data_IF_815489603171
#
_entry.id   IF_815489603171
#
_cell.length_a   1.000
_cell.length_b   1.000
_cell.length_c   1.000
_cell.angle_alpha   90.00
_cell.angle_beta   90.00
_cell.angle_gamma   90.00
#
_symmetry.space_group_name_H-M   'P 1'
#
loop_
_entity.id
_entity.type
_entity.pdbx_description
1 polymer ?
#
# COMPACT_ATOMS: atom_id res chain seq x y z
N UNK A 1 3.76 -9.68 -27.70
CA UNK A 1 4.82 -9.15 -28.16
C UNK A 1 4.82 -7.22 -28.97
N UNK A 2 4.03 -6.66 -29.24
CA UNK A 2 3.80 -5.96 -29.96
C UNK A 2 3.15 -4.78 -28.82
N UNK A 3 3.05 -5.14 -27.46
CA UNK A 3 2.53 -4.12 -26.46
C UNK A 3 3.37 -3.81 -25.18
N UNK A 4 4.78 -4.83 -25.34
CA UNK A 4 5.74 -4.33 -24.91
C UNK A 4 6.81 -3.44 -24.94
N UNK A 5 7.00 -3.78 -26.27
CA UNK A 5 7.48 -2.91 -27.25
C UNK A 5 7.42 -1.75 -26.87
N UNK A 6 5.84 -1.09 -27.33
CA UNK A 6 5.20 0.33 -27.13
C UNK A 6 5.67 0.90 -25.49
N UNK A 7 5.89 -0.43 -24.74
CA UNK A 7 6.34 0.88 -23.00
C UNK A 7 7.25 0.54 -22.81
N UNK A 8 8.40 0.09 -23.25
CA UNK A 8 9.82 0.28 -22.91
C UNK A 8 10.43 1.39 -23.83
N UNK A 9 9.98 1.73 -25.30
CA UNK A 9 10.11 2.71 -26.28
C UNK A 9 9.26 3.85 -25.50
N UNK A 10 8.29 4.39 -24.92
CA UNK A 10 7.94 5.46 -24.27
C UNK A 10 8.60 5.89 -23.16
N UNK A 11 8.54 4.37 -22.24
CA UNK A 11 10.10 4.31 -21.09
C UNK A 11 11.01 5.61 -21.23
N UNK A 12 11.57 4.99 -22.72
CA UNK A 12 12.80 5.57 -23.06
C UNK A 12 12.50 6.85 -23.37
N UNK A 13 11.87 7.24 -24.21
CA UNK A 13 11.16 8.27 -24.77
C UNK A 13 10.72 9.25 -23.30
N UNK A 14 10.37 9.44 -22.54
CA UNK A 14 9.95 9.68 -21.09
C UNK A 14 11.25 10.32 -20.42
N UNK A 15 12.09 9.69 -20.41
CA UNK A 15 13.55 9.31 -19.89
C UNK A 15 13.92 10.19 -20.77
N UNK A 16 14.40 9.91 -21.85
CA UNK A 16 15.33 11.09 -22.90
C UNK A 16 14.82 12.44 -22.54
N UNK A 17 13.56 13.11 -23.18
CA UNK A 17 13.07 13.86 -23.37
C UNK A 17 12.53 14.98 -22.56
N UNK A 18 12.22 13.99 -21.39
CA UNK A 18 11.29 14.66 -20.33
C UNK A 18 12.09 14.69 -19.02
N UNK A 19 12.33 13.43 -18.72
CA UNK A 19 12.88 13.83 -17.18
C UNK A 19 14.06 14.59 -17.28
N UNK A 20 14.35 15.32 -16.55
CA UNK A 20 15.19 16.32 -16.10
C UNK A 20 16.80 15.81 -16.31
N UNK A 21 17.87 16.59 -16.72
CA UNK A 21 19.23 15.59 -16.91
C UNK A 21 19.75 15.10 -15.62
N UNK A 22 19.85 15.73 -14.43
CA UNK A 22 20.29 15.88 -13.32
C UNK A 22 19.69 14.14 -12.91
N UNK A 23 17.99 14.23 -12.56
CA UNK A 23 17.33 13.29 -12.06
C UNK A 23 17.46 11.67 -13.18
N UNK A 24 17.99 11.91 -14.81
CA UNK A 24 18.43 10.53 -15.26
C UNK A 24 19.74 10.47 -14.97
N UNK A 25 20.67 11.07 -14.96
CA UNK A 25 21.92 10.41 -14.23
C UNK A 25 21.53 10.27 -12.94
N UNK A 26 20.99 10.33 -11.64
CA UNK A 26 21.15 9.92 -10.61
C UNK A 26 20.07 8.45 -10.92
N UNK A 27 19.28 8.60 -11.15
CA UNK A 27 18.77 7.54 -11.95
C UNK A 27 20.00 6.43 -12.48
N UNK A 28 20.78 6.32 -13.46
CA UNK A 28 21.38 5.89 -13.87
C UNK A 28 22.75 4.88 -12.76
N UNK A 29 23.05 6.08 -11.92
CA UNK A 29 23.37 5.77 -10.97
C UNK A 29 23.19 4.60 -9.67
N UNK A 30 21.97 4.84 -9.69
CA UNK A 30 20.96 3.56 -8.96
C UNK A 30 20.56 4.37 -7.57
N UNK A 31 21.01 5.76 -7.19
CA UNK A 31 20.83 6.18 -6.46
C UNK A 31 19.10 6.55 -6.16
N UNK A 32 18.45 7.08 -7.32
CA UNK A 32 17.08 7.59 -7.33
C UNK A 32 16.23 6.70 -8.31
N UNK A 33 15.18 6.45 -8.12
CA UNK A 33 14.19 5.74 -8.82
C UNK A 33 13.00 6.69 -8.99
N UNK A 34 12.37 6.53 -9.84
CA UNK A 34 11.49 7.21 -10.38
C UNK A 34 10.18 5.98 -10.58
N UNK A 35 8.99 6.06 -9.93
CA UNK A 35 7.98 5.57 -9.97
C UNK A 35 7.00 5.41 -10.79
N UNK A 36 6.80 4.57 -12.07
CA UNK A 36 5.54 4.31 -12.92
C UNK A 36 5.90 5.66 -14.13
N UNK A 37 7.39 5.28 -14.44
CA UNK A 37 8.25 6.40 -15.57
C UNK A 37 7.46 6.65 -16.64
N UNK A 38 6.52 5.22 -17.70
CA UNK A 38 6.11 5.23 -18.37
C UNK A 38 4.73 6.20 -18.14
N UNK A 39 4.20 6.43 -16.90
CA UNK A 39 3.01 7.41 -16.70
C UNK A 39 3.16 8.69 -16.08
N UNK A 40 4.69 9.09 -16.47
CA UNK A 40 4.94 10.70 -16.28
C UNK A 40 3.78 11.67 -16.09
N UNK A 41 2.95 11.74 -17.02
CA UNK A 41 2.57 12.56 -17.05
C UNK A 41 1.09 12.63 -16.58
N UNK A 42 0.66 11.55 -16.11
CA UNK A 42 -0.70 10.97 -15.82
C UNK A 42 -0.91 11.02 -14.49
N UNK A 43 -2.03 11.55 -13.65
CA UNK A 43 -2.41 11.69 -12.57
C UNK A 43 -2.80 10.07 -12.28
N UNK A 44 -2.59 9.86 -11.50
CA UNK A 44 -3.29 8.91 -10.77
C UNK A 44 -4.59 8.60 -10.42
N UNK A 45 -5.37 7.67 -10.42
CA UNK A 45 -6.79 7.57 -10.33
C UNK A 45 -7.83 8.61 -9.62
N UNK A 46 -8.28 9.33 -9.93
CA UNK A 46 -9.40 10.10 -8.89
C UNK A 46 -10.55 9.18 -9.61
N UNK A 47 -10.97 8.26 -8.87
CA UNK A 47 -12.47 7.99 -9.14
C UNK A 47 -13.68 8.57 -8.66
N UNK A 48 -14.71 9.02 -8.85
CA UNK A 48 -16.11 9.77 -9.01
C UNK A 48 -16.40 9.35 -7.49
N UNK A 49 -17.49 10.64 -6.92
CA UNK A 49 -17.91 10.08 -5.34
C UNK A 49 -19.07 9.47 -6.19
N UNK A 50 -19.13 8.50 -6.22
CA UNK A 50 -20.11 7.61 -5.91
C UNK A 50 -21.91 7.56 -5.85
N UNK A 51 -21.50 8.39 -4.69
CA UNK A 51 -22.97 9.36 -4.68
C UNK A 51 -23.96 10.24 -5.44
N UNK A 52 -22.92 10.81 -5.79
CA UNK A 52 -23.35 11.62 -7.42
C UNK A 52 -23.23 10.90 -8.67
N UNK A 53 -22.79 10.03 -9.24
CA UNK A 53 -23.03 9.43 -9.44
C UNK A 53 -24.04 8.69 -9.75
N UNK A 54 -25.15 9.73 -10.89
CA UNK A 54 -26.85 9.55 -11.21
C UNK A 54 -27.13 8.42 -11.64
N UNK A 55 -26.66 7.29 -11.57
CA UNK A 55 -27.34 5.75 -11.73
C UNK A 55 -28.17 5.78 -11.70
N UNK A 56 -29.24 5.44 -12.15
CA UNK A 56 -30.32 4.58 -12.44
C UNK A 56 -31.17 3.25 -11.39
N UNK A 57 -29.66 2.47 -12.08
CA UNK A 57 -29.73 1.24 -11.41
C UNK A 57 -28.66 0.76 -11.48
N UNK A 58 -28.45 -0.27 -11.00
CA UNK A 58 -27.72 -1.11 -10.38
C UNK A 58 -26.17 -1.74 -11.45
N UNK A 59 -26.71 -2.44 -12.76
CA UNK A 59 -26.06 -2.77 -13.79
C UNK A 59 -25.14 -1.61 -14.40
N UNK A 60 -25.65 -0.24 -14.63
CA UNK A 60 -25.11 1.10 -14.63
C UNK A 60 -23.57 1.27 -14.00
N UNK A 61 -24.42 1.15 -12.63
CA UNK A 61 -23.18 1.12 -11.42
C UNK A 61 -22.07 0.27 -11.79
N UNK A 62 -21.98 -1.18 -12.16
CA UNK A 62 -21.15 -2.36 -12.66
C UNK A 62 -20.40 -1.84 -13.58
N UNK A 63 -21.07 -1.22 -14.54
CA UNK A 63 -20.52 -0.67 -16.12
C UNK A 63 -19.28 0.54 -15.48
N UNK A 64 -20.15 1.17 -14.63
CA UNK A 64 -19.01 2.78 -14.82
C UNK A 64 -17.91 2.05 -13.36
N UNK A 65 -17.77 1.25 -12.82
CA UNK A 65 -16.87 0.38 -11.70
C UNK A 65 -16.43 -0.22 -12.61
N UNK A 66 -16.63 -1.10 -13.65
CA UNK A 66 -16.00 -1.87 -14.45
C UNK A 66 -15.35 -1.02 -15.52
N UNK A 67 -15.76 -0.43 -15.89
CA UNK A 67 -14.97 1.38 -16.54
C UNK A 67 -14.19 1.86 -16.05
N UNK A 68 -14.07 2.09 -15.10
CA UNK A 68 -12.98 3.40 -14.12
C UNK A 68 -12.06 2.13 -13.85
N UNK A 69 -12.68 0.87 -13.35
CA UNK A 69 -11.15 -0.12 -13.51
C UNK A 69 -10.15 -0.44 -14.28
N UNK A 70 -11.21 -0.81 -15.98
CA UNK A 70 -10.41 -0.88 -17.04
C UNK A 70 -9.75 0.49 -17.68
N UNK A 71 -9.81 1.71 -17.21
CA UNK A 71 -9.74 2.85 -17.52
C UNK A 71 -8.35 3.16 -17.07
N UNK A 72 -7.84 2.71 -15.87
CA UNK A 72 -7.05 2.53 -14.90
C UNK A 72 -5.98 1.29 -15.11
N UNK A 73 -6.23 0.37 -16.15
CA UNK A 73 -5.46 -0.34 -16.53
C UNK A 73 -4.63 0.31 -17.88
N UNK A 74 -4.59 1.80 -17.86
CA UNK A 74 -3.67 2.15 -18.61
C UNK A 74 -3.02 3.28 -17.69
N UNK A 75 -2.76 2.90 -16.38
CA UNK A 75 -2.20 4.21 -15.30
C UNK A 75 -1.54 3.25 -14.47
N UNK A 76 -0.23 3.12 -14.15
CA UNK A 76 0.55 2.06 -13.34
C UNK A 76 0.49 2.68 -11.80
N UNK A 77 -0.79 3.11 -11.57
CA UNK A 77 -1.21 2.96 -9.77
C UNK A 77 -1.50 1.77 -9.27
N UNK A 78 -1.26 1.70 -8.38
CA UNK A 78 -2.37 0.62 -7.44
C UNK A 78 -3.18 1.18 -7.29
N UNK A 79 -4.92 1.17 -7.03
CA UNK A 79 -5.88 1.48 -7.02
C UNK A 79 -6.26 1.84 -5.37
N UNK A 80 -6.62 2.34 -5.12
CA UNK A 80 -7.71 2.80 -3.38
C UNK A 80 -8.65 3.42 -3.03
N UNK A 81 -9.74 2.64 -3.05
CA UNK A 81 -10.80 2.81 -2.46
C UNK A 81 -11.02 3.45 -0.66
N UNK A 82 -10.86 4.28 -0.88
CA UNK A 82 -10.78 5.03 1.04
C UNK A 82 -11.97 4.85 1.67
N UNK A 83 -13.15 4.89 1.51
CA UNK A 83 -14.63 4.63 1.78
C UNK A 83 -15.25 3.57 1.35
N UNK A 84 -15.15 2.53 1.28
CA UNK A 84 -15.14 1.56 0.12
C UNK A 84 -16.81 0.65 1.02
N UNK A 85 -16.93 0.99 2.14
CA UNK A 85 -17.93 0.56 2.57
C UNK A 85 -19.19 1.80 2.65
N UNK A 86 -18.85 2.98 2.94
CA UNK A 86 -19.57 4.30 2.56
C UNK A 86 -20.28 4.41 1.61
N UNK A 87 -19.82 4.28 0.37
CA UNK A 87 -19.37 4.92 -0.74
C UNK A 87 -20.00 3.78 -1.77
N UNK A 88 -20.03 2.57 -1.12
CA UNK A 88 -20.90 1.26 -2.26
C UNK A 88 -22.03 0.99 -1.15
N UNK A 89 -21.65 1.00 -0.33
CA UNK A 89 -23.16 0.39 1.09
C UNK A 89 -24.67 0.97 1.04
N UNK A 90 -24.56 1.94 0.71
CA UNK A 90 -25.89 2.69 -0.23
C UNK A 90 -26.74 2.35 -1.25
N UNK A 91 -25.28 1.69 -2.12
CA UNK A 91 -25.96 1.37 -3.61
C UNK A 91 -26.27 0.40 -3.57
N UNK A 92 -25.57 -0.59 -2.79
CA UNK A 92 -25.41 -2.31 -2.99
C UNK A 92 -26.65 -2.62 -2.18
N UNK A 93 -27.03 -1.55 -1.14
CA UNK A 93 -28.67 -1.83 -0.46
C UNK A 93 -29.50 -1.33 -1.19
N UNK A 94 -29.51 -0.44 -1.96
CA UNK A 94 -30.36 -0.07 -2.99
C UNK A 94 -30.69 -0.85 -3.93
N UNK A 95 -29.52 -1.38 -4.89
CA UNK A 95 -30.08 -2.34 -5.92
C UNK A 95 -30.28 -4.09 -5.86
N UNK A 96 -29.35 -4.03 -4.73
CA UNK A 96 -28.65 -5.36 -4.73
C UNK A 96 -29.20 -5.78 -3.09
N UNK A 97 -30.82 -5.59 -2.66
CA UNK A 97 -31.16 -5.77 -1.02
C UNK A 97 -30.81 -7.35 -0.70
N UNK A 98 -30.74 -8.38 -1.19
CA UNK A 98 -30.59 -9.77 -0.59
C UNK A 98 -29.05 -9.94 -0.42
N UNK A 99 -28.62 -10.28 1.01
CA UNK A 99 -27.48 -10.38 1.08
C UNK A 99 -26.43 -11.47 -0.03
N UNK A 100 -26.91 -12.57 -0.24
CA UNK A 100 -26.40 -13.60 -1.28
C UNK A 100 -26.08 -13.13 -2.45
N UNK A 101 -26.97 -11.63 -3.24
CA UNK A 101 -26.87 -11.37 -4.31
C UNK A 101 -25.90 -10.32 -4.32
N UNK A 102 -26.00 -9.34 -3.31
CA UNK A 102 -24.98 -8.24 -3.01
C UNK A 102 -23.17 -9.22 -2.96
N UNK A 103 -23.60 -10.44 -2.42
CA UNK A 103 -22.15 -10.95 -2.71
C UNK A 103 -21.73 -11.43 -3.88
N UNK A 104 -22.17 -11.97 -4.70
CA UNK A 104 -22.20 -12.81 -5.96
C UNK A 104 -22.03 -11.36 -6.46
N UNK A 105 -22.32 -9.63 -6.39
CA UNK A 105 -21.94 -8.71 -7.08
C UNK A 105 -20.85 -8.74 -6.86
N UNK A 106 -20.41 -8.44 -5.55
CA UNK A 106 -19.34 -8.07 -5.27
C UNK A 106 -18.00 -9.31 -5.61
N UNK A 107 -17.81 -10.26 -5.37
CA UNK A 107 -17.42 -11.87 -5.79
C UNK A 107 -16.98 -11.32 -7.60
N UNK A 108 -17.95 -11.09 -8.34
CA UNK A 108 -17.44 -10.65 -9.53
C UNK A 108 -16.99 -8.59 -9.81
N UNK A 109 -17.24 -8.56 -8.78
CA UNK A 109 -16.15 -7.09 -8.83
C UNK A 109 -14.95 -7.30 -8.00
N UNK A 110 -14.22 -8.30 -7.12
CA UNK A 110 -13.41 -8.53 -7.10
C UNK A 110 -12.50 -9.43 -8.02
N UNK A 111 -13.32 -10.25 -9.01
CA UNK A 111 -12.95 -11.39 -9.56
C UNK A 111 -12.08 -10.22 -11.37
N UNK A 112 -13.06 -8.79 -11.24
CA UNK A 112 -12.77 -7.55 -12.22
C UNK A 112 -11.32 -7.34 -12.02
N UNK A 113 -11.27 -7.15 -10.58
CA UNK A 113 -9.98 -6.70 -9.98
C UNK A 113 -8.72 -7.62 -10.57
N UNK A 114 -8.53 -8.73 -10.02
CA UNK A 114 -8.07 -9.62 -9.96
C UNK A 114 -7.37 -9.87 -11.65
N UNK A 115 -8.30 -9.47 -12.98
CA UNK A 115 -8.34 -9.11 -14.11
C UNK A 115 -7.51 -8.43 -14.49
N UNK A 116 -7.00 -7.10 -13.68
CA UNK A 116 -6.38 -6.31 -14.05
C UNK A 116 -4.84 -6.13 -13.37
N UNK A 117 -3.90 -7.10 -14.79
CA UNK A 117 -2.40 -7.41 -14.29
C UNK A 117 -1.89 -5.96 -13.95
N UNK A 118 -2.02 -4.81 -14.09
CA UNK A 118 -1.08 -4.01 -13.42
C UNK A 118 -1.34 -3.08 -11.90
N UNK A 119 -2.41 -3.22 -11.36
CA UNK A 119 -2.98 -2.69 -10.34
C UNK A 119 -3.08 -3.78 -9.16
N UNK A 120 -2.59 -2.99 -7.89
CA UNK A 120 -2.97 -3.55 -6.37
C UNK A 120 -4.06 -2.72 -6.03
N UNK A 121 -5.23 -3.41 -5.73
CA UNK A 121 -6.60 -2.72 -5.45
C UNK A 121 -6.59 -2.93 -3.55
N UNK A 122 -6.52 -1.55 -3.32
CA UNK A 122 -7.09 -1.56 -2.06
C UNK A 122 -8.50 -1.09 -1.37
N UNK A 123 -9.22 -1.64 -1.14
CA UNK A 123 -10.27 -1.47 -0.38
C UNK A 123 -9.88 -1.22 1.30
N UNK A 124 -10.26 0.35 1.61
CA UNK A 124 -10.52 0.73 2.80
C UNK A 124 -12.19 0.67 3.60
N UNK A 125 -12.64 -0.07 4.55
CA UNK A 125 -13.60 -0.05 5.35
C UNK A 125 -13.30 -0.21 6.63
N UNK A 126 -14.49 -0.66 7.28
CA UNK A 126 -15.08 -0.71 9.21
C UNK A 126 -15.15 0.62 10.05
N UNK A 127 -15.49 1.47 9.19
CA UNK A 127 -16.20 2.76 9.90
C UNK A 127 -17.16 2.99 9.82
N UNK A 128 -18.09 3.08 8.58
CA UNK A 128 -19.26 3.41 8.54
C UNK A 128 -20.21 2.19 9.49
N UNK A 129 -21.08 3.11 10.61
CA UNK A 129 -22.23 2.07 11.39
C UNK A 129 -23.63 2.23 10.96
N UNK A 130 -24.12 2.45 9.28
CA UNK A 130 -24.73 2.67 9.31
C UNK A 130 -25.09 0.74 8.96
N UNK A 131 -26.49 0.17 8.66
CA UNK A 131 -26.39 -1.15 8.53
C UNK A 131 -26.45 -1.51 6.96
N UNK A 132 -26.31 -0.47 6.40
CA UNK A 132 -25.96 -1.18 4.51
C UNK A 132 -24.51 -0.92 4.59
N UNK A 133 -23.57 0.19 5.27
CA UNK A 133 -22.21 0.31 5.46
C UNK A 133 -21.47 -1.49 5.89
N UNK A 134 -22.38 -1.48 7.23
CA UNK A 134 -22.22 -2.78 8.16
C UNK A 134 -22.13 -4.53 7.54
N UNK A 135 -23.13 -4.10 6.58
CA UNK A 135 -23.32 -5.08 5.72
C UNK A 135 -22.47 -5.08 4.81
N UNK A 136 -22.34 -3.97 4.12
CA UNK A 136 -20.92 -4.18 2.89
C UNK A 136 -20.08 -4.84 3.45
N UNK A 137 -19.47 -4.37 4.47
CA UNK A 137 -18.47 -4.83 5.01
C UNK A 137 -18.16 -6.47 5.65
N UNK A 138 -19.40 -6.85 6.12
CA UNK A 138 -19.25 -7.94 6.68
C UNK A 138 -19.55 -9.05 5.21
N UNK A 139 -19.76 -8.68 4.44
CA UNK A 139 -20.21 -9.73 3.25
C UNK A 139 -18.67 -9.91 2.52
N UNK A 140 -18.10 -8.75 2.52
CA UNK A 140 -16.28 -8.45 2.26
C UNK A 140 -15.74 -9.24 2.62
N UNK A 141 -15.72 -9.48 4.04
CA UNK A 141 -14.78 -10.11 5.31
C UNK A 141 -15.12 -11.38 4.95
N UNK A 142 -17.03 -11.73 4.66
CA UNK A 142 -16.89 -13.21 4.48
C UNK A 142 -16.80 -13.93 3.30
N UNK A 143 -16.34 -12.68 2.01
CA UNK A 143 -15.97 -13.34 1.02
C UNK A 143 -14.62 -13.84 0.75
N UNK A 144 -13.60 -12.84 1.42
CA UNK A 144 -12.70 -13.16 1.85
C UNK A 144 -12.46 -14.65 2.51
N UNK A 145 -12.92 -14.72 3.47
CA UNK A 145 -12.74 -16.18 4.63
C UNK A 145 -13.22 -16.91 3.30
N UNK A 146 -14.39 -16.97 2.57
CA UNK A 146 -14.72 -18.03 1.93
C UNK A 146 -13.50 -19.26 0.99
N UNK A 147 -12.18 -18.90 1.41
CA UNK A 147 -11.37 -20.05 0.41
C UNK A 147 -11.33 -19.38 -0.83
N UNK A 148 -11.94 -18.67 -2.01
CA UNK A 148 -11.68 -17.79 -2.96
C UNK A 148 -10.20 -17.23 -2.94
N UNK A 149 -9.08 -17.37 -3.48
CA UNK A 149 -7.94 -17.02 -3.25
C UNK A 149 -7.76 -16.18 -4.28
N UNK A 150 -8.60 -14.92 -3.78
CA UNK A 150 -8.58 -13.37 -4.12
C UNK A 150 -7.12 -12.82 -4.21
N UNK A 151 -5.93 -12.69 -4.88
CA UNK A 151 -5.39 -11.66 -5.23
C UNK A 151 -5.29 -10.20 -4.33
N UNK A 152 -6.51 -9.82 -5.26
CA UNK A 152 -7.12 -8.37 -4.81
C UNK A 152 -8.77 -8.38 -4.52
N UNK A 153 -9.22 -7.22 -3.86
CA UNK A 153 -8.50 -6.39 -3.24
C UNK A 153 -7.92 -6.93 -2.00
N UNK A 154 -6.91 -6.19 -1.88
CA UNK A 154 -5.97 -6.03 -0.17
C UNK A 154 -7.28 -5.06 0.44
N UNK A 155 -7.54 -5.42 1.93
CA UNK A 155 -8.22 -4.99 2.58
C UNK A 155 -7.51 -4.10 3.52
N UNK A 156 -7.67 -2.86 4.06
CA UNK A 156 -7.32 -2.09 5.05
C UNK A 156 -8.52 -2.21 6.15
N UNK A 157 -8.89 -2.60 7.59
CA UNK A 157 -9.76 -2.45 8.26
C UNK A 157 -9.41 -1.34 9.33
N UNK A 158 -10.37 -0.82 9.07
CA UNK A 158 -9.84 1.03 10.30
C UNK A 158 -11.01 0.82 11.32
N UNK A 159 -9.73 0.97 12.27
CA UNK A 159 -10.36 0.69 13.65
C UNK A 159 -10.13 2.10 14.83
N UNK A 160 -11.33 2.11 15.25
CA UNK A 160 -11.42 3.52 15.73
C UNK A 160 -12.36 3.36 16.89
N UNK A 161 -11.68 4.02 18.02
CA UNK A 161 -12.98 3.77 19.78
C UNK A 161 -14.27 4.92 19.42
N UNK A 162 -15.09 3.88 19.85
CA UNK A 162 -16.34 4.03 19.50
C UNK A 162 -16.79 3.39 18.33
N UNK A 163 -16.67 2.94 17.41
CA UNK A 163 -16.68 2.33 16.34
C UNK A 163 -16.64 0.74 16.26
N UNK A 164 -15.39 0.73 16.44
CA UNK A 164 -15.05 -1.15 16.06
C UNK A 164 -13.82 -1.22 17.39
N UNK A 165 -13.73 -0.23 18.30
CA UNK A 165 -12.44 -1.10 19.45
C UNK A 165 -13.04 -2.01 20.15
N UNK A 166 -14.13 -1.32 20.72
CA UNK A 166 -14.63 -1.90 22.26
C UNK A 166 -15.52 -2.95 22.19
N UNK A 167 -15.98 -3.80 23.24
CA UNK A 167 -16.95 -4.90 22.75
C UNK A 167 -18.42 -3.87 23.12
N UNK A 168 -18.58 -3.00 23.29
CA UNK A 168 -19.70 -2.16 23.16
C UNK A 168 -20.13 -1.16 22.14
N UNK A 169 -18.94 -1.56 21.02
CA UNK A 169 -18.99 -0.34 19.91
C UNK A 169 -19.87 -1.71 18.95
N UNK A 170 -20.29 -0.81 17.80
CA UNK A 170 -21.53 -1.20 16.73
C UNK A 170 -20.67 -2.34 15.82
N UNK A 171 -19.36 -1.83 15.40
CA UNK A 171 -18.58 -2.64 14.41
C UNK A 171 -17.63 -3.56 14.92
N UNK A 172 -17.26 -3.77 16.49
CA UNK A 172 -17.08 -4.25 16.94
C UNK A 172 -16.91 -6.07 16.72
N UNK A 173 -18.15 -6.37 16.46
CA UNK A 173 -18.38 -8.05 15.42
C UNK A 173 -17.54 -7.87 14.18
N UNK A 174 -17.53 -7.06 13.54
CA UNK A 174 -16.97 -6.89 12.25
C UNK A 174 -15.03 -6.84 12.41
N UNK A 175 -14.20 -6.28 13.52
CA UNK A 175 -13.35 -6.27 13.97
C UNK A 175 -13.40 -7.64 14.18
N UNK A 176 -13.27 -8.47 15.03
CA UNK A 176 -13.18 -9.61 15.13
C UNK A 176 -13.14 -10.65 14.18
N UNK A 177 -14.24 -10.55 12.72
CA UNK A 177 -14.42 -11.28 11.63
C UNK A 177 -12.52 -10.73 11.34
N UNK A 178 -12.38 -9.44 11.69
CA UNK A 178 -11.02 -8.88 10.06
C UNK A 178 -9.59 -9.78 11.21
N UNK A 179 -9.49 -9.91 12.21
CA UNK A 179 -8.91 -10.23 13.00
C UNK A 179 -8.64 -11.84 13.22
N UNK A 180 -9.87 -12.67 13.02
CA UNK A 180 -10.19 -14.16 12.25
C UNK A 180 -9.44 -13.94 10.72
N UNK A 181 -9.78 -13.73 9.82
CA UNK A 181 -9.13 -12.98 8.82
C UNK A 181 -7.21 -13.01 8.71
N UNK A 182 -7.09 -12.32 9.85
CA UNK A 182 -5.83 -11.74 9.57
C UNK A 182 -5.02 -12.71 10.13
N UNK A 183 -5.25 -13.87 11.06
CA UNK A 183 -4.57 -14.71 11.30
C UNK A 183 -4.41 -15.83 10.08
N UNK A 184 -5.13 -15.84 9.51
CA UNK A 184 -5.64 -17.14 8.22
C UNK A 184 -4.93 -16.60 6.81
N UNK A 185 -5.16 -15.52 6.41
CA UNK A 185 -4.96 -14.69 5.20
C UNK A 185 -4.03 -13.61 5.32
N UNK A 186 -2.70 -13.56 4.45
CA UNK A 186 -2.30 -12.72 3.65
C UNK A 186 -2.98 -11.43 2.85
N UNK A 187 -4.21 -11.16 3.32
CA UNK A 187 -4.76 -10.15 2.99
C UNK A 187 -5.09 -8.84 3.10
N UNK A 188 -5.31 -8.82 4.58
CA UNK A 188 -5.77 -7.78 5.15
C UNK A 188 -4.68 -6.85 6.26
N UNK A 189 -4.77 -5.78 6.11
CA UNK A 189 -4.30 -4.07 7.17
C UNK A 189 -4.86 -3.63 8.34
N UNK A 190 -4.34 -3.18 9.16
CA UNK A 190 -5.27 -2.44 10.15
C UNK A 190 -4.45 -1.13 10.28
N UNK A 191 -5.44 0.13 9.75
CA UNK A 191 -5.60 1.43 10.33
C UNK A 191 -5.69 2.08 11.48
N UNK A 192 -5.07 2.67 11.86
CA UNK A 192 -5.19 2.57 13.32
C UNK A 192 -5.90 4.27 13.53
N UNK A 193 -7.11 4.44 13.49
CA UNK A 193 -8.19 5.68 13.11
C UNK A 193 -7.49 6.95 14.42
N UNK A 194 -7.42 5.96 15.32
CA UNK A 194 -7.28 7.49 16.39
C UNK A 194 -5.64 7.30 16.70
N UNK A 195 -4.69 6.89 16.11
CA UNK A 195 -2.72 7.57 16.32
C UNK A 195 -3.36 9.35 16.22
N UNK A 196 -2.14 9.90 16.69
CA UNK A 196 -1.93 10.90 16.37
C UNK A 196 -1.53 11.45 15.05
N UNK A 197 -0.84 10.64 14.34
CA UNK A 197 -0.89 10.83 12.80
C UNK A 197 -2.04 10.78 12.04
N UNK A 198 -3.34 9.88 12.58
CA UNK A 198 -4.48 9.73 11.84
C UNK A 198 -5.89 10.72 12.03
N UNK A 199 -6.02 10.98 13.51
CA UNK A 199 -6.65 11.54 14.03
C UNK A 199 -6.73 12.84 13.79
N UNK A 200 -6.03 13.77 13.47
CA UNK A 200 -5.92 14.91 12.72
C UNK A 200 -6.43 15.20 11.84
N UNK A 201 -6.81 14.43 10.89
CA UNK A 201 -7.66 14.08 9.44
C UNK A 201 -8.77 13.32 9.55
N UNK A 202 -9.01 12.80 10.91
CA UNK A 202 -10.58 12.22 10.99
C UNK A 202 -10.69 10.90 10.53
N UNK A 203 -11.81 11.79 9.29
CA UNK A 203 -12.21 10.00 8.36
C UNK A 203 -10.92 9.95 7.32
N UNK A 204 -10.50 11.10 6.88
CA UNK A 204 -10.36 11.33 5.33
C UNK A 204 -8.80 10.53 5.08
N UNK A 205 -8.07 10.02 6.37
CA UNK A 205 -7.05 9.21 5.95
C UNK A 205 -7.29 7.72 5.11
N UNK A 206 -6.33 7.71 4.24
CA UNK A 206 -6.15 6.07 3.38
C UNK A 206 -5.01 5.86 3.37
N UNK A 207 -5.15 4.23 3.42
CA UNK A 207 -3.65 3.77 3.15
C UNK A 207 -3.82 2.83 2.21
N UNK A 208 -2.65 2.44 1.18
CA UNK A 208 -2.68 1.29 0.17
C UNK A 208 -2.45 0.25 1.48
N UNK A 209 -2.26 -0.66 0.77
CA UNK A 209 -2.43 -2.30 1.57
C UNK A 209 -0.63 -2.35 2.19
N UNK A 210 0.12 -1.69 1.51
CA UNK A 210 1.66 -1.59 2.28
C UNK A 210 2.26 -0.20 3.45
N UNK A 211 1.26 0.45 3.64
CA UNK A 211 1.39 1.16 4.46
C UNK A 211 1.49 2.50 3.79
N UNK A 212 1.76 2.70 2.41
CA UNK A 212 1.77 3.96 1.71
C UNK A 212 0.39 4.66 2.27
N UNK A 213 0.81 6.36 3.02
CA UNK A 213 -0.55 6.98 3.36
C UNK A 213 -0.90 8.26 2.55
N UNK A 214 -2.10 8.21 2.58
CA UNK A 214 -2.28 9.23 1.75
C UNK A 214 -3.35 10.30 2.73
N UNK A 215 -3.35 11.53 2.80
CA UNK A 215 -3.75 12.36 3.57
C UNK A 215 -4.54 13.79 2.81
N UNK A 216 -5.15 14.16 3.26
CA UNK A 216 -5.46 16.10 2.43
C UNK A 216 -4.49 16.71 2.23
N UNK A 217 -4.54 17.38 0.99
CA UNK A 217 -3.40 18.50 0.93
C UNK A 217 -4.25 20.39 0.89
N UNK A 218 -3.77 20.89 1.75
CA UNK A 218 -3.71 22.23 1.89
C UNK A 218 -5.09 22.76 2.52
N UNK A 219 -5.52 21.77 3.48
CA UNK A 219 -7.06 22.39 4.68
C UNK A 219 -8.12 22.11 3.99
N UNK A 220 -8.33 22.15 2.70
CA UNK A 220 -9.50 21.33 1.80
C UNK A 220 -10.29 20.07 2.77
N UNK A 221 -11.02 20.06 3.27
CA UNK A 221 -11.51 19.25 3.85
C UNK A 221 -12.40 18.42 3.02
N UNK A 222 -12.53 18.64 1.68
CA UNK A 222 -13.00 17.75 0.56
C UNK A 222 -11.96 17.28 -0.08
N UNK A 223 -11.84 15.81 0.46
CA UNK A 223 -11.74 14.68 -0.79
C UNK A 223 -12.88 14.55 -1.90
N UNK A 224 -13.51 15.74 -2.23
CA UNK A 224 -14.57 15.21 -3.37
C UNK A 224 -13.77 14.56 -4.43
N UNK A 225 -12.39 14.27 -4.56
CA UNK A 225 -12.55 13.25 -5.25
C UNK A 225 -12.17 12.17 -4.27
N UNK A 226 -12.90 10.92 -4.24
CA UNK A 226 -13.08 10.19 -3.41
C UNK A 226 -12.56 8.57 -4.58
N UNK A 227 -11.18 8.94 -5.03
CA UNK A 227 -10.62 8.24 -5.40
C UNK A 227 -9.06 8.84 -5.41
N UNK A 228 -8.22 7.44 -5.67
CA UNK A 228 -6.51 7.79 -5.58
C UNK A 228 -6.22 8.66 -6.19
N UNK A 229 -5.33 9.37 -5.67
CA UNK A 229 -4.12 10.14 -6.21
C UNK A 229 -2.62 9.24 -5.24
N UNK A 230 -2.39 8.12 -6.21
CA UNK A 230 -1.05 7.93 -6.33
C UNK A 230 0.00 9.09 -6.34
N UNK A 231 0.75 9.27 -5.44
CA UNK A 231 1.45 10.61 -5.38
C UNK A 231 2.32 10.45 -6.98
N UNK A 232 2.68 11.48 -7.48
CA UNK A 232 4.53 11.06 -7.92
C UNK A 232 5.12 10.86 -6.84
N UNK A 233 6.00 9.24 -7.13
CA UNK A 233 6.71 8.43 -5.72
C UNK A 233 8.08 8.49 -6.61
N UNK A 234 8.69 8.99 -5.85
CA UNK A 234 10.44 8.91 -6.11
C UNK A 234 10.78 7.95 -4.47
N UNK A 235 11.78 7.15 -4.94
CA UNK A 235 12.32 5.81 -3.82
C UNK A 235 13.63 6.80 -4.12
N UNK A 236 14.73 6.83 -2.85
CA UNK A 236 16.02 6.87 -2.60
C UNK A 236 16.42 5.36 -1.89
N UNK A 237 17.94 5.36 -2.53
CA UNK A 237 18.44 4.03 -2.14
C UNK A 237 19.09 4.34 -1.02
N UNK A 238 18.56 4.17 0.04
CA UNK A 238 19.51 5.09 1.30
C UNK A 238 20.93 4.26 1.70
N UNK A 239 21.08 2.40 1.58
CA UNK A 239 22.48 2.43 1.66
C UNK A 239 23.50 2.62 0.37
N UNK A 240 23.18 2.93 -0.71
CA UNK A 240 23.78 3.40 -1.78
C UNK A 240 24.46 4.55 -2.01
N UNK A 241 23.69 5.27 -1.00
CA UNK A 241 23.61 6.93 -0.90
C UNK A 241 24.45 7.30 0.45
N UNK A 242 24.25 6.59 1.32
CA UNK A 242 25.20 6.79 2.62
C UNK A 242 26.74 6.45 2.31
N UNK A 243 26.39 5.44 1.52
CA UNK A 243 28.00 4.65 0.88
C UNK A 243 28.84 5.76 0.17
N UNK A 244 27.86 7.00 -0.23
CA UNK A 244 28.91 8.18 -1.19
C UNK A 244 29.07 8.68 0.01
N UNK A 245 28.32 9.04 1.53
CA UNK A 245 28.27 9.93 2.26
C UNK A 245 27.11 10.71 2.50
N UNK A 246 27.07 11.32 3.45
CA UNK A 246 25.84 12.40 3.87
C UNK A 246 25.15 13.13 2.51
N UNK A 247 25.72 13.99 2.24
CA UNK A 247 25.82 15.05 1.55
C UNK A 247 25.37 14.39 0.20
N UNK A 248 25.25 12.99 -0.03
CA UNK A 248 24.73 12.34 -1.39
C UNK A 248 23.53 11.90 -1.12
N UNK A 249 23.13 11.48 0.23
CA UNK A 249 21.55 11.34 0.43
C UNK A 249 20.91 13.03 0.46
N UNK A 250 21.75 13.86 1.26
CA UNK A 250 20.96 15.23 1.16
C UNK A 250 21.10 15.69 -0.64
N UNK A 251 21.41 15.67 -1.68
CA UNK A 251 21.48 15.97 -2.83
C UNK A 251 20.79 15.41 -3.53
N UNK A 252 20.54 13.60 -3.63
CA UNK A 252 19.35 12.83 -3.81
C UNK A 252 18.03 13.66 -3.26
N UNK A 253 17.96 13.68 -2.07
CA UNK A 253 16.65 13.96 -1.70
C UNK A 253 15.99 15.77 -2.58
N UNK A 254 17.18 16.13 -3.00
CA UNK A 254 16.43 17.66 -3.47
C UNK A 254 16.85 17.42 -4.91
N UNK A 255 17.12 16.26 -5.96
CA UNK A 255 16.99 15.66 -6.92
C UNK A 255 15.58 14.88 -6.63
N UNK A 256 14.89 14.18 -5.95
CA UNK A 256 13.59 13.77 -5.53
C UNK A 256 12.71 14.85 -5.71
N UNK A 257 12.68 16.06 -4.80
CA UNK A 257 11.86 17.04 -4.85
C UNK A 257 11.39 17.70 -6.04
N UNK A 258 12.64 17.78 -6.86
CA UNK A 258 12.86 18.49 -8.76
C UNK A 258 11.93 17.61 -9.30
N UNK A 259 12.06 16.21 -9.17
CA UNK A 259 11.74 15.54 -10.12
C UNK A 259 10.25 15.41 -9.85
N UNK A 260 9.78 14.93 -8.49
CA UNK A 260 8.30 15.05 -8.37
C UNK A 260 7.82 16.30 -8.39
N UNK A 261 8.24 18.02 -8.19
CA UNK A 261 7.79 19.12 -8.37
C UNK A 261 7.39 19.32 -10.27
N UNK A 262 8.10 18.89 -10.63
CA UNK A 262 8.66 18.98 -12.53
C UNK A 262 6.99 17.92 -12.87
N UNK A 263 7.08 16.91 -12.45
CA UNK A 263 5.81 15.81 -12.63
C UNK A 263 4.50 16.44 -12.11
N UNK A 264 4.78 17.52 -11.11
CA UNK A 264 3.08 18.38 -10.92
C UNK A 264 3.06 19.44 -12.32
N UNK A 265 3.72 20.02 -12.34
CA UNK A 265 4.13 20.86 -13.48
C UNK A 265 3.74 20.38 -15.42
N UNK A 266 3.95 19.45 -15.55
CA UNK A 266 3.92 18.93 -16.42
C UNK A 266 2.77 18.19 -16.39
N UNK A 267 1.87 17.69 -15.14
CA UNK A 267 0.56 17.47 -14.91
C UNK A 267 -0.41 18.70 -15.15
N UNK A 268 -1.44 18.72 -16.70
CA UNK A 268 -1.94 20.37 -16.65
C UNK A 268 -3.02 20.05 -16.20
N UNK A 269 -3.54 19.52 -14.83
CA UNK A 269 -4.69 19.83 -13.90
C UNK A 269 -4.58 20.72 -13.09
N UNK A 270 -4.99 21.65 -13.02
CA UNK A 270 -4.66 22.74 -11.16
C UNK A 270 -5.30 21.63 -10.39
N UNK A 271 -6.36 21.35 -10.54
CA UNK A 271 -7.31 20.58 -9.33
C UNK A 271 -6.07 19.21 -8.79
N UNK A 272 -5.65 18.71 -9.76
CA UNK A 272 -4.80 17.75 -8.99
C UNK A 272 -3.19 18.11 -8.69
N UNK A 273 -3.31 19.27 -9.25
CA UNK A 273 -1.53 19.88 -8.79
C UNK A 273 -2.21 20.56 -7.32
N UNK A 274 -3.02 20.60 -7.01
CA UNK A 274 -3.02 20.70 -5.22
C UNK A 274 -3.71 19.80 -4.49
N UNK A 275 -3.92 18.66 -5.04
CA UNK A 275 -4.28 17.52 -4.18
C UNK A 275 -3.36 16.52 -4.21
N UNK A 276 -2.14 16.25 -5.08
CA UNK A 276 -1.40 15.62 -5.45
C UNK A 276 -0.20 15.22 -4.17
N UNK A 277 -0.36 14.14 -3.22
CA UNK A 277 0.77 14.21 -2.61
C UNK A 277 2.07 13.83 -3.18
N UNK A 278 3.12 14.09 -2.79
CA UNK A 278 4.23 14.07 -2.86
C UNK A 278 5.31 13.16 -2.63
N UNK A 279 5.61 11.88 -2.84
CA UNK A 279 6.51 11.11 -2.11
C UNK A 279 7.80 10.88 -1.89
N UNK A 280 8.37 11.12 -0.71
CA UNK A 280 10.03 10.26 -1.35
C UNK A 280 10.12 9.05 -0.46
N UNK A 281 10.18 7.72 -1.35
CA UNK A 281 10.68 6.74 -0.23
C UNK A 281 11.48 6.53 -0.04
N UNK A 282 11.88 6.43 1.34
CA UNK A 282 13.62 5.90 1.57
C UNK A 282 13.41 4.44 1.99
N UNK A 283 14.47 3.99 0.89
CA UNK A 283 14.41 2.15 0.96
C UNK A 283 15.85 1.90 1.23
N UNK A 284 15.24 0.80 2.30
CA UNK A 284 16.72 0.17 2.66
C UNK A 284 17.43 0.99 3.85
N UNK A 285 16.43 1.72 4.49
CA UNK A 285 16.49 2.56 5.79
C UNK A 285 17.11 1.03 7.25
N UNK A 286 18.40 1.33 7.71
CA UNK A 286 18.78 0.50 8.62
C UNK A 286 17.74 0.30 9.84
N UNK A 287 18.04 -0.94 10.75
CA UNK A 287 16.94 -1.02 12.00
C UNK A 287 17.60 -0.78 13.41
N UNK A 288 18.84 -0.26 12.94
CA UNK A 288 19.64 0.32 14.24
C UNK A 288 19.36 1.58 14.64
N UNK A 289 20.30 2.32 15.97
CA UNK A 289 19.80 3.24 16.37
C UNK A 289 20.46 4.44 15.66
N UNK A 290 21.26 4.50 15.01
CA UNK A 290 21.28 5.16 13.67
C UNK A 290 20.56 5.83 12.44
N UNK A 291 19.07 4.88 12.57
CA UNK A 291 17.46 5.01 11.88
C UNK A 291 17.78 6.65 12.11
N UNK A 292 17.53 7.12 13.32
CA UNK A 292 16.70 8.38 14.07
C UNK A 292 17.14 9.27 13.57
N UNK A 293 19.10 9.51 13.72
CA UNK A 293 19.47 10.12 13.08
C UNK A 293 19.09 10.16 12.01
N UNK A 294 19.64 9.97 10.67
CA UNK A 294 19.63 9.73 9.13
C UNK A 294 18.11 10.72 9.22
N UNK A 295 16.89 9.76 9.66
CA UNK A 295 15.55 10.34 9.63
C UNK A 295 15.47 11.73 9.77
N UNK A 296 15.88 12.27 11.14
CA UNK A 296 16.47 13.62 11.34
C UNK A 296 16.88 14.25 10.98
N UNK A 297 18.03 14.14 9.97
CA UNK A 297 18.78 14.89 8.82
C UNK A 297 17.99 14.77 7.74
N UNK A 298 17.22 13.77 7.32
CA UNK A 298 16.13 13.92 6.34
C UNK A 298 15.52 14.62 6.31
N UNK A 299 14.25 14.61 7.26
CA UNK A 299 13.11 15.48 7.94
C UNK A 299 13.75 16.84 7.96
N UNK A 300 14.87 17.56 8.06
CA UNK A 300 15.19 18.62 8.42
C UNK A 300 15.57 19.23 6.84
N UNK A 301 15.76 18.25 6.03
CA UNK A 301 16.21 18.96 4.33
C UNK A 301 14.96 18.93 3.69
N UNK A 302 13.52 17.99 4.01
CA UNK A 302 12.71 17.78 3.73
C UNK A 302 11.91 19.13 3.96
N UNK A 303 11.76 19.92 5.05
CA UNK A 303 11.45 20.72 5.89
C UNK A 303 12.00 21.84 4.58
N UNK A 304 13.11 22.22 4.65
CA UNK A 304 13.95 23.16 4.05
C UNK A 304 13.24 22.97 2.24
N UNK A 305 13.08 21.65 1.39
CA UNK A 305 12.56 21.60 0.12
C UNK A 305 10.91 21.81 0.07
N UNK A 306 10.23 21.71 1.32
CA UNK A 306 8.86 22.38 1.68
C UNK A 306 8.70 24.03 1.35
N UNK A 307 10.03 24.73 2.37
CA UNK A 307 9.82 26.42 1.70
C UNK A 307 10.41 26.31 0.27
N UNK A 308 11.37 25.81 -0.27
CA UNK A 308 12.35 25.95 -1.33
C UNK A 308 11.22 25.81 -2.73
N UNK A 309 10.24 24.67 -2.17
CA UNK A 309 8.94 24.33 -3.38
C UNK A 309 7.70 24.91 -3.20
N UNK A 310 7.39 25.77 -2.10
CA UNK A 310 5.76 26.00 -1.58
C UNK A 310 5.39 24.83 -1.96
N UNK A 311 5.79 23.14 -1.46
CA UNK A 311 4.76 21.98 -1.72
C UNK A 311 5.24 21.52 -0.43
N UNK A 312 4.13 20.66 0.24
CA UNK A 312 4.57 19.46 1.20
C UNK A 312 5.09 17.92 0.03
N UNK A 313 6.48 17.87 0.80
CA UNK A 313 6.57 16.48 0.68
C UNK A 313 6.69 15.81 1.91
N UNK A 314 6.11 14.28 1.81
CA UNK A 314 5.82 13.48 2.64
C UNK A 314 7.34 12.27 2.52
N UNK A 315 7.60 11.83 3.60
CA UNK A 315 8.84 10.52 3.66
C UNK A 315 7.98 9.26 4.13
N UNK A 316 8.05 8.52 3.42
CA UNK A 316 8.01 7.10 3.78
C UNK A 316 8.76 6.06 3.66
N UNK A 317 8.53 5.07 4.02
CA UNK A 317 9.56 3.69 3.86
C UNK A 317 8.67 2.19 3.70
N UNK A 318 8.25 2.43 2.90
CA UNK A 318 7.29 0.96 2.40
C UNK A 318 8.22 0.28 1.43
N UNK A 319 7.68 -1.36 1.80
CA UNK A 319 8.67 -2.43 1.52
C UNK A 319 8.71 -2.72 -0.38
N UNK A 320 7.83 -1.92 -1.12
CA UNK A 320 6.95 -1.81 -2.31
C UNK A 320 8.53 -1.77 -3.18
N UNK A 321 9.89 -2.10 -3.03
CA UNK A 321 10.82 -0.99 -4.40
C UNK A 321 11.54 -2.48 -4.32
N UNK A 322 11.07 -3.31 -4.99
CA UNK A 322 11.79 -4.98 -4.98
C UNK A 322 12.69 -4.62 -6.78
N UNK A 323 13.40 -3.17 -7.03
CA UNK A 323 14.14 -2.87 -7.77
C UNK A 323 16.06 -2.71 -7.14
N UNK A 324 15.58 -2.07 -6.15
CA UNK A 324 17.29 -2.19 -5.01
C UNK A 324 17.45 -3.81 -4.66
N UNK A 325 18.25 -4.59 -5.47
CA UNK A 325 18.21 -5.93 -5.44
C UNK A 325 19.37 -5.96 -4.19
N UNK A 326 19.46 -5.38 -3.54
CA UNK A 326 20.68 -5.68 -2.53
C UNK A 326 20.26 -5.00 -1.09
N UNK A 327 18.96 -4.19 -0.91
CA UNK A 327 18.38 -3.82 -0.06
C UNK A 327 17.62 -4.77 1.02
N UNK A 328 17.65 -5.15 2.25
CA UNK A 328 16.29 -5.90 3.06
C UNK A 328 15.44 -4.72 3.12
N UNK A 329 14.14 -4.57 2.98
CA UNK A 329 12.91 -4.00 2.57
C UNK A 329 13.10 -3.21 3.90
N UNK A 330 13.73 -1.98 4.03
CA UNK A 330 13.40 -1.22 5.22
C UNK A 330 13.77 -1.74 6.65
N UNK A 331 13.48 -0.74 7.66
CA UNK A 331 13.71 -1.32 8.67
C UNK A 331 12.05 -2.44 8.85
N UNK A 332 11.91 -2.62 8.03
CA UNK A 332 10.41 -3.34 7.80
C UNK A 332 10.27 -5.07 7.59
N UNK A 333 11.52 -5.84 8.17
CA UNK A 333 11.74 -6.77 7.99
C UNK A 333 11.94 -7.89 9.74
N UNK A 334 12.26 -6.81 10.12
CA UNK A 334 12.75 -7.55 11.73
C UNK A 334 11.32 -7.31 12.54
N UNK A 335 11.07 -8.07 14.25
CA UNK A 335 10.39 -7.81 14.34
C UNK A 335 10.46 -6.46 15.29
N UNK A 336 10.28 -5.29 15.11
CA UNK A 336 10.19 -4.18 15.90
C UNK A 336 9.36 -4.02 16.87
N UNK A 337 9.48 -3.38 17.65
CA UNK A 337 8.48 -3.10 19.08
C UNK A 337 7.43 -1.81 18.97
N UNK A 338 6.17 -2.39 19.10
CA UNK A 338 5.27 -1.54 18.90
C UNK A 338 5.68 -0.14 19.11
N UNK A 339 6.30 0.19 19.63
CA UNK A 339 7.09 1.91 20.12
C UNK A 339 7.71 2.21 18.91
N UNK A 340 8.90 1.69 18.78
CA UNK A 340 9.81 1.89 17.88
C UNK A 340 9.08 2.04 16.72
N UNK A 341 8.09 1.46 16.13
CA UNK A 341 7.70 1.52 14.64
C UNK A 341 6.59 2.83 14.90
N UNK A 342 6.04 3.18 16.25
CA UNK A 342 4.69 4.24 16.63
C UNK A 342 5.70 5.54 15.91
N UNK A 343 7.37 5.55 16.45
CA UNK A 343 7.93 6.58 16.32
C UNK A 343 8.39 6.96 15.09
N UNK A 344 8.64 5.39 14.58
CA UNK A 344 9.22 5.97 12.77
C UNK A 344 8.11 6.53 11.74
N UNK A 345 6.80 5.77 12.07
CA UNK A 345 5.55 6.11 11.36
C UNK A 345 5.16 7.46 11.80
N UNK A 346 5.67 8.20 12.99
CA UNK A 346 5.72 9.85 12.67
C UNK A 346 6.91 10.68 12.31
N UNK A 347 7.48 10.01 12.24
CA UNK A 347 9.02 10.67 11.27
C UNK A 347 8.57 10.27 9.69
N UNK A 348 7.80 9.36 9.32
CA UNK A 348 7.59 8.72 8.17
C UNK A 348 5.91 9.47 7.72
N UNK A 349 5.46 10.57 7.56
CA UNK A 349 4.29 10.77 7.61
C UNK A 349 3.18 9.72 6.46
N UNK A 350 4.23 9.65 5.27
CA UNK A 350 4.02 9.52 3.83
C UNK A 350 3.86 8.10 3.86
N UNK A 351 4.21 7.38 4.68
CA UNK A 351 3.77 5.59 5.36
C UNK A 351 4.99 4.99 5.76
N UNK A 352 4.56 4.20 6.73
CA UNK A 352 5.93 2.93 7.08
C UNK A 352 4.85 1.88 7.60
N UNK A 353 4.65 0.33 7.06
CA UNK A 353 3.87 -0.37 7.71
C UNK A 353 4.84 -0.97 9.32
N UNK A 354 3.91 -1.53 10.26
CA UNK A 354 4.33 -2.22 11.63
C UNK A 354 4.34 -3.57 10.97
N UNK A 355 4.98 -4.35 11.27
CA UNK A 355 4.47 -5.93 11.33
C UNK A 355 4.56 -6.65 12.11
N UNK A 356 3.60 -6.64 12.91
CA UNK A 356 2.86 -7.00 14.41
C UNK A 356 3.01 -8.66 14.13
N UNK A 357 3.72 -9.61 15.04
CA UNK A 357 4.03 -11.32 15.24
C UNK A 357 2.12 -11.89 14.83
N UNK A 358 1.88 -12.28 13.83
CA UNK A 358 0.58 -13.52 14.06
C UNK A 358 1.23 -14.79 14.17
N UNK A 359 2.10 -15.48 13.86
CA UNK A 359 2.58 -16.65 14.48
C UNK A 359 1.56 -17.73 14.17
N UNK A 360 1.76 -19.31 14.12
CA UNK A 360 1.20 -20.17 13.42
C UNK A 360 -0.36 -20.61 14.28
N UNK A 361 -0.53 -20.18 15.74
CA UNK A 361 -1.20 -20.51 16.51
C UNK A 361 -1.98 -19.75 17.34
N UNK A 362 -1.80 -18.63 16.72
CA UNK A 362 -2.77 -17.24 17.59
C UNK A 362 -4.06 -17.22 17.57
N UNK A 363 -4.73 -17.13 18.61
CA UNK A 363 -6.30 -16.51 18.62
C UNK A 363 -6.34 -15.08 18.17
N UNK A 364 -7.80 -14.96 17.69
CA UNK A 364 -8.18 -13.51 17.68
C UNK A 364 -8.13 -13.09 18.51
N UNK A 365 -8.30 -13.10 19.69
CA UNK A 365 -8.13 -12.02 20.87
C UNK A 365 -6.51 -12.14 21.62
N UNK A 366 -5.99 -12.63 21.26
CA UNK A 366 -4.26 -12.56 21.33
C UNK A 366 -3.83 -11.57 19.96
N UNK A 367 -4.24 -11.81 18.52
CA UNK A 367 -4.38 -10.62 17.78
C UNK A 367 -4.79 -9.11 18.24
N UNK A 368 -5.76 -9.50 18.74
CA UNK A 368 -6.40 -8.18 19.47
C UNK A 368 -6.18 -7.67 20.37
N UNK A 369 -5.17 -8.05 21.22
CA UNK A 369 -4.47 -7.24 22.43
C UNK A 369 -3.11 -6.60 21.48
N UNK A 370 -2.61 -7.28 20.62
CA UNK A 370 -1.71 -6.91 19.94
C UNK A 370 -1.91 -5.20 19.48
N UNK A 371 -3.26 -5.61 18.69
CA UNK A 371 -3.25 -4.83 17.99
C UNK A 371 -3.66 -2.85 19.35
N UNK A 372 -4.30 -3.84 20.31
CA UNK A 372 -4.76 -2.64 21.52
C UNK A 372 -3.00 -2.22 21.94
N UNK A 373 -2.11 -2.83 21.88
CA UNK A 373 -0.91 -2.46 22.35
C UNK A 373 -0.36 -1.35 21.47
N UNK A 374 -0.51 -1.72 20.46
CA UNK A 374 0.04 -0.86 19.08
C UNK A 374 -1.10 0.21 18.51
N UNK A 375 -2.21 0.20 19.28
CA UNK A 375 -3.00 1.60 19.33
C UNK A 375 -2.47 2.30 20.35
N UNK A 376 -2.22 1.98 21.85
CA UNK A 376 -2.12 2.76 22.91
C UNK A 376 -0.62 3.31 22.85
N UNK A 377 0.16 2.79 21.63
CA UNK A 377 1.49 3.21 21.87
C UNK A 377 1.77 4.54 20.56
N UNK A 378 0.48 4.76 19.80
CA UNK A 378 0.51 5.23 18.75
C UNK A 378 1.06 4.87 17.52
N UNK A 379 0.99 3.18 17.20
CA UNK A 379 0.98 2.80 15.97
C UNK A 379 -0.07 3.53 15.14
N UNK A 380 -0.03 3.97 13.80
CA UNK A 380 -1.06 4.81 12.88
C UNK A 380 -1.15 3.30 12.05
N UNK A 381 -0.12 1.75 11.23
CA UNK A 381 -0.35 1.04 10.13
C UNK A 381 -0.52 0.21 10.61
N UNK A 382 -0.43 -1.11 10.73
CA UNK A 382 -0.01 -2.40 10.83
C UNK A 382 -0.16 -3.49 10.03
N UNK A 383 0.10 -4.82 9.88
CA UNK A 383 -0.34 -6.13 9.44
C UNK A 383 0.50 -7.13 10.42
N UNK A 384 -0.34 -8.02 10.43
CA UNK A 384 -0.17 -9.01 10.98
C UNK A 384 1.30 -10.01 10.06
N UNK A 385 2.09 -10.57 10.55
CA UNK A 385 2.80 -11.29 9.81
C UNK A 385 2.52 -12.51 9.76
N UNK A 386 2.12 -13.37 9.17
CA UNK A 386 1.41 -14.82 8.87
C UNK A 386 2.54 -15.66 8.27
N UNK A 387 3.38 -16.32 9.34
CA UNK A 387 3.82 -17.75 8.64
C UNK A 387 3.05 -18.51 8.09
N UNK A 388 2.89 -18.50 6.43
CA UNK A 388 2.42 -19.14 5.39
C UNK A 388 3.74 -20.25 4.97
N UNK A 389 3.83 -21.07 5.47
CA UNK A 389 4.99 -21.82 5.03
C UNK A 389 4.35 -23.00 5.00
N UNK A 390 4.16 -23.65 3.70
CA UNK A 390 3.29 -24.78 3.03
C UNK A 390 4.37 -25.51 2.68
N UNK A 391 4.26 -26.71 3.12
CA UNK A 391 4.75 -28.22 2.33
C UNK A 391 4.54 -28.55 0.84
N UNK A 392 5.53 -28.04 0.31
CA UNK A 392 5.14 -28.18 -1.44
C UNK A 392 4.50 -29.21 -2.45
N UNK A 393 4.81 -30.30 -1.37
CA UNK A 393 4.36 -31.70 -2.07
C UNK A 393 2.83 -32.12 -0.95
N UNK A 394 2.05 -31.68 -0.08
CA UNK A 394 1.37 -32.00 0.62
C UNK A 394 0.08 -30.74 0.93
N UNK A 395 0.98 -29.16 1.15
CA UNK A 395 0.32 -28.27 0.80
C UNK A 395 -0.51 -27.75 2.05
N UNK A 396 0.21 -28.42 3.06
CA UNK A 396 -0.37 -28.38 4.72
C UNK A 396 0.81 -27.26 4.84
N UNK A 397 -0.09 -26.49 6.18
CA UNK A 397 0.78 -25.55 6.79
C UNK A 397 2.30 -26.42 7.53
N UNK A 398 3.50 -25.59 7.67
CA UNK A 398 4.40 -26.30 8.17
C UNK A 398 5.29 -25.12 9.20
N UNK A 399 5.96 -25.47 10.13
CA UNK A 399 7.09 -24.64 10.84
C UNK A 399 7.98 -24.21 9.52
N UNK A 400 8.24 -23.42 9.62
CA UNK A 400 9.28 -22.64 8.90
C UNK A 400 10.92 -23.47 8.51
N UNK A 401 10.96 -24.08 9.51
CA UNK A 401 12.37 -25.07 9.64
C UNK A 401 11.80 -26.87 9.95
N UNK A 402 12.63 -27.66 9.20
CA UNK A 402 12.49 -28.74 9.57
C UNK A 402 10.96 -29.63 8.54
N UNK A 403 11.54 -31.06 8.84
CA UNK A 403 10.79 -32.34 8.04
C UNK A 403 9.20 -31.57 8.00
N UNK A 404 8.49 -32.10 6.86
CA UNK A 404 7.19 -31.98 6.77
C UNK A 404 7.07 -33.24 8.07
N UNK A 405 6.04 -32.62 9.38
CA UNK A 405 5.31 -33.35 9.91
C UNK A 405 4.49 -34.89 9.65
N UNK A 406 4.15 -34.06 8.15
CA UNK A 406 2.87 -35.03 7.68
C UNK A 406 3.04 -35.88 6.65
N UNK A 407 4.14 -35.28 5.78
CA UNK A 407 4.67 -36.46 4.95
C UNK A 407 6.06 -36.55 4.63
N UNK A 408 6.99 -35.97 5.50
CA UNK A 408 8.48 -36.16 5.94
C UNK A 408 9.10 -35.26 4.96
N UNK A 409 9.11 -34.87 3.83
CA UNK A 409 9.68 -34.20 2.65
C UNK A 409 10.65 -32.60 3.16
N UNK A 410 11.80 -33.15 3.12
CA UNK A 410 12.85 -32.14 3.67
C UNK A 410 13.16 -30.50 2.85
N UNK A 411 12.44 -30.73 1.68
CA UNK A 411 12.41 -29.06 0.90
C UNK A 411 11.92 -28.85 0.03
N UNK A 412 10.82 -28.93 -0.55
CA UNK A 412 10.75 -27.32 -1.20
C UNK A 412 9.23 -26.51 -0.22
N UNK A 413 9.64 -24.96 0.05
CA UNK A 413 8.09 -25.10 0.62
C UNK A 413 8.24 -23.46 -0.26
N UNK A 414 7.12 -23.17 -0.26
CA UNK A 414 6.40 -21.95 -0.91
C UNK A 414 6.19 -20.88 0.17
N UNK A 415 6.96 -20.21 -0.03
CA UNK A 415 6.98 -18.76 1.02
C UNK A 415 6.16 -17.85 0.20
N UNK A 416 4.67 -17.78 0.66
CA UNK A 416 3.77 -16.70 -0.20
C UNK A 416 4.28 -15.36 0.73
N UNK A 417 4.86 -14.25 0.21
CA UNK A 417 5.06 -13.29 0.27
C UNK A 417 4.07 -12.28 -0.45
N UNK A 418 3.27 -11.50 0.29
CA UNK A 418 1.87 -10.66 -0.25
C UNK A 418 1.41 -11.29 -1.50
N UNK A 419 1.13 -12.47 -1.69
CA UNK A 419 0.12 -13.02 -2.55
C UNK A 419 1.33 -13.04 -3.98
N UNK A 420 2.53 -12.94 -3.78
CA UNK A 420 3.54 -13.08 -5.12
C UNK A 420 4.15 -14.20 -4.94
N UNK A 421 4.05 -15.17 -5.75
CA UNK A 421 5.02 -16.29 -5.55
C UNK A 421 6.94 -15.73 -5.65
N UNK A 422 6.89 -15.56 -4.62
CA UNK A 422 8.94 -15.30 -4.35
C UNK A 422 9.90 -16.50 -5.15
N UNK A 423 9.02 -17.58 -5.66
CA UNK A 423 10.21 -18.70 -6.37
C UNK A 423 11.13 -17.81 -7.73
N UNK A 424 11.21 -16.61 -8.22
CA UNK A 424 12.14 -16.43 -8.92
C UNK A 424 12.99 -15.41 -8.45
N UNK A 425 12.82 -14.83 -7.10
CA UNK A 425 13.87 -14.12 -7.21
C UNK A 425 15.72 -14.36 -6.54
N UNK A 426 15.16 -15.71 -5.85
CA UNK A 426 16.54 -16.41 -4.89
C UNK A 426 17.11 -17.42 -5.39
N UNK A 427 16.53 -17.68 -7.29
CA UNK A 427 17.22 -17.99 -8.31
C UNK A 427 18.72 -17.86 -8.51
N UNK A 428 18.76 -16.34 -8.20
CA UNK A 428 20.15 -15.80 -8.36
C UNK A 428 21.33 -14.97 -7.61
N UNK A 429 20.70 -15.28 -6.44
CA UNK A 429 22.10 -14.90 -5.38
C UNK A 429 23.37 -15.75 -5.37
N UNK A 430 23.39 -16.93 -5.71
CA UNK A 430 24.90 -17.64 -6.09
C UNK A 430 25.64 -17.50 -7.23
N UNK A 431 25.78 -16.45 -8.13
CA UNK A 431 26.40 -15.43 -9.02
C UNK A 431 27.13 -14.46 -8.33
N UNK A 432 28.58 -14.70 -7.69
CA UNK A 432 29.01 -13.56 -7.45
C UNK A 432 29.49 -12.78 -8.71
N UNK A 433 29.55 -12.98 -9.81
CA UNK A 433 30.86 -12.20 -11.04
C UNK A 433 29.84 -11.28 -12.10
N UNK A 434 28.40 -10.89 -11.46
CA UNK A 434 27.36 -10.25 -12.60
C UNK A 434 27.27 -9.06 -11.89
N UNK A 435 27.59 -7.77 -12.35
CA UNK A 435 27.01 -6.49 -11.76
C UNK A 435 26.17 -6.25 -13.02
N UNK A 436 25.09 -7.18 -13.29
CA UNK A 436 23.71 -6.61 -14.79
C UNK A 436 22.90 -6.98 -13.44
N UNK A 437 22.36 -5.45 -13.47
CA UNK A 437 21.04 -4.47 -13.45
C UNK A 437 20.26 -5.13 -14.16
N UNK A 438 19.81 -6.79 -13.30
CA UNK A 438 18.47 -6.86 -13.60
C UNK A 438 17.24 -5.99 -13.77
N UNK A 439 17.08 -5.00 -14.85
CA UNK A 439 15.81 -4.39 -14.85
C UNK A 439 14.10 -5.52 -15.06
N UNK A 440 14.46 -6.02 -14.04
CA UNK A 440 12.95 -6.97 -13.61
C UNK A 440 11.91 -6.07 -14.03
N UNK A 441 11.46 -5.87 -15.09
CA UNK A 441 9.91 -5.62 -15.75
C UNK A 441 8.58 -6.59 -15.08
N UNK A 442 8.22 -5.61 -14.21
CA UNK A 442 6.41 -6.10 -13.77
C UNK A 442 5.78 -5.02 -14.10
#
# INVERSE_FOLDING_TARGET
>A
MARLWSCNYLRQKVLEEIVPSEGREAMKQGGVFVHSLEHYFGPDLALPDYRDVGCQDGAELMLSLAHDIKRDSFRSAALCLPHFDTDLGFLISRFWPHEDKSARILSRLFELFCQTPRHEVTVNLGDDTTEAGRRLTRIVLNILASGHTYLEPQVVFRVRKGTSFAPSDTNYDLLMLALDLARDRKGIAFSLMDSALNSQWMNLVTYNSHGLRVEPQHGDLYLGCRGQVVPGRVSLNVPLLESYGEDSLLQALGVAARLLAHRLEVVQSESLQRTLPLIINLVGLSSNSSVFDCLALVSKRVLRLREEYGRNFLLSATADDVRFTYSTPGPASGLMSPVLAASLQHMLPGGHCYLAKAGTHRSKEELYHQLAEAQQVGVSFLRFSVDDTRCAACALPVAASGPCPACGTESRRTVIYNGSRLEECMRNADNPESPTVLWLSS
#
